data_IF_768187084847
#
_entry.id   IF_768187084847
#
_cell.length_a   1.000
_cell.length_b   1.000
_cell.length_c   1.000
_cell.angle_alpha   90.00
_cell.angle_beta   90.00
_cell.angle_gamma   90.00
#
_symmetry.space_group_name_H-M   'P 1'
#
loop_
_entity.id
_entity.type
_entity.pdbx_description
1 polymer ?
#
# COMPACT_ATOMS: atom_id res chain seq x y z
N UNK A 1 29.90 -24.07 12.89
CA UNK A 1 29.02 -23.76 11.85
C UNK A 1 29.50 -22.06 12.21
N UNK A 2 28.19 -21.47 11.11
CA UNK A 2 28.86 -19.82 10.94
C UNK A 2 28.91 -18.92 12.45
N UNK A 3 27.34 -19.34 13.09
CA UNK A 3 27.33 -18.56 14.12
C UNK A 3 28.25 -18.90 15.52
N UNK A 4 28.85 -20.19 15.35
CA UNK A 4 29.62 -20.35 16.59
C UNK A 4 31.34 -19.52 15.91
N UNK A 5 31.62 -18.93 15.01
CA UNK A 5 32.16 -17.96 14.91
C UNK A 5 32.25 -16.61 15.38
N UNK A 6 31.39 -15.87 15.67
CA UNK A 6 31.32 -14.87 16.31
C UNK A 6 31.55 -14.88 17.90
N UNK A 7 32.42 -13.77 17.93
CA UNK A 7 32.87 -13.60 19.24
C UNK A 7 31.42 -13.43 20.35
N UNK A 8 31.43 -13.96 21.60
CA UNK A 8 30.42 -13.73 22.19
C UNK A 8 30.16 -12.14 22.66
N UNK A 9 31.01 -11.51 22.97
CA UNK A 9 30.78 -9.89 22.98
C UNK A 9 30.60 -9.56 21.76
N UNK A 10 30.36 -9.60 20.27
CA UNK A 10 29.71 -9.20 19.07
C UNK A 10 28.19 -9.61 19.10
N UNK A 11 27.87 -10.39 20.02
CA UNK A 11 26.26 -10.87 20.00
C UNK A 11 25.60 -9.63 20.19
N UNK A 12 24.73 -9.49 19.38
CA UNK A 12 23.42 -8.32 19.71
C UNK A 12 23.08 -8.37 20.75
N UNK A 13 22.38 -7.57 21.75
CA UNK A 13 21.47 -7.84 22.28
C UNK A 13 19.70 -6.89 21.69
N UNK A 14 18.75 -8.33 21.69
CA UNK A 14 18.07 -7.94 20.82
C UNK A 14 16.78 -7.81 21.83
N UNK A 15 15.96 -6.57 21.55
CA UNK A 15 14.83 -6.16 22.50
C UNK A 15 13.95 -7.22 21.43
N UNK A 16 12.35 -7.04 22.84
CA UNK A 16 11.78 -8.17 22.48
C UNK A 16 10.43 -7.80 20.75
N UNK A 17 10.67 -8.55 20.03
CA UNK A 17 9.81 -8.45 18.72
C UNK A 17 8.95 -9.23 18.48
N UNK A 18 8.01 -8.73 17.90
CA UNK A 18 6.81 -9.79 17.54
C UNK A 18 6.55 -9.77 16.22
N UNK A 19 5.77 -11.29 15.90
CA UNK A 19 5.36 -11.20 14.61
C UNK A 19 3.95 -10.69 14.34
N UNK A 20 3.16 -9.93 13.54
CA UNK A 20 2.04 -9.92 13.91
C UNK A 20 1.50 -9.83 12.69
N UNK A 21 0.01 -11.00 12.44
CA UNK A 21 -0.86 -10.92 11.53
C UNK A 21 -2.03 -9.23 11.81
N UNK A 22 -2.60 -9.10 10.09
CA UNK A 22 -3.89 -8.27 10.28
C UNK A 22 -4.54 -8.37 9.18
N UNK A 23 -6.11 -8.24 9.42
CA UNK A 23 -7.07 -8.14 8.33
C UNK A 23 -7.47 -6.62 8.68
N UNK A 24 -7.35 -5.91 7.87
CA UNK A 24 -7.97 -4.96 7.46
C UNK A 24 -9.24 -4.90 6.46
N UNK A 25 -10.25 -4.09 6.94
CA UNK A 25 -11.75 -3.81 6.13
C UNK A 25 -11.40 -2.14 6.14
N UNK A 26 -12.00 -1.85 4.49
CA UNK A 26 -12.51 -0.45 4.99
C UNK A 26 -14.33 -0.33 4.65
N UNK A 27 -14.22 0.51 5.66
CA UNK A 27 -16.19 0.82 5.92
C UNK A 27 -16.53 1.10 4.31
N UNK A 28 -17.88 0.55 4.07
CA UNK A 28 -18.52 0.82 2.87
C UNK A 28 -19.64 1.85 2.86
N UNK A 29 -19.92 2.61 1.64
CA UNK A 29 -21.16 3.62 2.04
C UNK A 29 -22.24 2.27 2.08
N UNK A 30 -23.59 2.68 3.37
CA UNK A 30 -24.62 2.09 3.12
C UNK A 30 -25.19 2.33 1.68
N UNK A 31 -26.02 1.47 1.02
CA UNK A 31 -26.79 1.67 0.05
C UNK A 31 -28.10 3.03 0.20
N UNK A 32 -28.25 3.37 1.62
CA UNK A 32 -28.68 4.63 1.72
C UNK A 32 -27.68 6.00 1.30
N UNK A 33 -26.81 5.89 1.86
CA UNK A 33 -25.64 6.93 1.16
C UNK A 33 -25.33 7.10 -0.26
N UNK A 34 -25.48 5.74 -0.64
CA UNK A 34 -25.20 5.89 -2.27
C UNK A 34 -26.37 6.46 -2.82
N UNK A 35 -27.30 5.95 -2.56
CA UNK A 35 -28.76 6.68 -3.04
C UNK A 35 -28.68 8.20 -2.77
N UNK A 36 -28.27 8.75 -1.73
CA UNK A 36 -28.55 9.83 -1.83
C UNK A 36 -27.71 11.15 -2.69
N UNK A 37 -26.23 10.40 -2.72
CA UNK A 37 -25.53 10.72 -3.80
C UNK A 37 -25.79 10.62 -4.99
N UNK A 38 -26.17 9.69 -5.65
CA UNK A 38 -26.69 9.58 -6.78
C UNK A 38 -27.70 10.82 -7.06
N UNK A 39 -29.31 10.69 -5.83
CA UNK A 39 -30.54 11.53 -6.09
C UNK A 39 -29.69 12.89 -6.14
N UNK A 40 -28.86 13.63 -5.07
CA UNK A 40 -28.16 14.71 -5.49
C UNK A 40 -27.73 14.96 -6.68
N UNK A 41 -27.23 14.36 -6.92
CA UNK A 41 -26.41 14.52 -9.12
C UNK A 41 -27.45 14.46 -9.63
N UNK A 42 -29.10 13.74 -9.56
CA UNK A 42 -29.58 14.00 -10.80
C UNK A 42 -30.81 14.55 -10.60
N UNK A 43 -30.59 15.69 -9.31
CA UNK A 43 -30.70 17.07 -9.27
C UNK A 43 -30.11 18.13 -9.53
N UNK A 44 -28.65 18.07 -9.57
CA UNK A 44 -27.79 19.02 -10.31
C UNK A 44 -27.91 18.53 -11.51
N UNK A 45 -28.30 17.72 -12.05
CA UNK A 45 -28.26 17.58 -13.48
C UNK A 45 -29.83 18.18 -14.04
N UNK A 46 -31.06 18.06 -13.24
CA UNK A 46 -32.18 18.56 -13.21
C UNK A 46 -31.98 19.99 -13.97
N UNK A 47 -31.08 20.58 -13.00
CA UNK A 47 -30.88 21.94 -12.65
C UNK A 47 -30.45 22.87 -13.88
N UNK A 48 -29.21 21.50 -14.46
CA UNK A 48 -28.50 22.13 -15.56
C UNK A 48 -29.45 22.00 -16.80
N UNK A 49 -30.42 21.02 -16.94
CA UNK A 49 -30.74 21.13 -17.96
C UNK A 49 -31.89 21.72 -18.23
N UNK A 50 -32.61 22.17 -17.27
CA UNK A 50 -33.75 23.17 -17.15
C UNK A 50 -32.91 24.75 -17.43
N UNK A 51 -31.49 25.07 -17.13
CA UNK A 51 -31.47 26.06 -17.71
C UNK A 51 -31.27 26.96 -16.03
N UNK A 52 -31.75 26.53 -14.77
CA UNK A 52 -32.14 26.83 -13.57
C UNK A 52 -30.37 27.28 -12.57
N UNK A 53 -29.66 26.44 -13.22
CA UNK A 53 -27.85 26.95 -12.83
C UNK A 53 -27.36 26.54 -14.18
N UNK A 54 -26.07 27.00 -13.47
CA UNK A 54 -24.84 26.25 -14.59
C UNK A 54 -24.00 25.20 -14.26
N UNK A 55 -23.64 24.76 -14.53
CA UNK A 55 -23.22 23.66 -14.28
C UNK A 55 -21.41 23.83 -13.86
N UNK A 56 -20.92 25.23 -14.00
CA UNK A 56 -19.76 25.39 -13.84
C UNK A 56 -20.03 25.90 -11.76
N UNK A 57 -20.59 26.51 -12.03
CA UNK A 57 -21.64 26.98 -10.35
C UNK A 57 -21.73 25.51 -9.53
N UNK A 58 -22.68 24.85 -10.44
CA UNK A 58 -22.94 24.02 -9.13
C UNK A 58 -21.62 23.03 -8.40
N UNK A 59 -20.76 23.02 -9.77
CA UNK A 59 -19.28 22.38 -9.99
C UNK A 59 -18.15 22.79 -8.37
N UNK A 60 -17.99 24.15 -8.77
CA UNK A 60 -17.69 25.10 -7.84
C UNK A 60 -18.22 24.86 -6.10
N UNK A 61 -19.23 24.89 -6.07
CA UNK A 61 -19.47 24.90 -4.92
C UNK A 61 -19.67 23.18 -4.13
N UNK A 62 -19.89 22.13 -4.64
CA UNK A 62 -20.74 21.14 -4.80
C UNK A 62 -19.39 19.98 -5.04
N UNK A 63 -18.26 19.73 -5.99
CA UNK A 63 -17.98 19.14 -5.73
C UNK A 63 -16.84 18.58 -5.15
N UNK A 64 -16.02 17.15 -4.96
CA UNK A 64 -15.88 16.88 -3.92
C UNK A 64 -13.92 16.87 -4.78
N UNK A 65 -14.07 16.64 -5.65
CA UNK A 65 -12.64 16.88 -6.22
C UNK A 65 -11.98 18.30 -6.27
N UNK A 66 -10.97 18.01 -5.58
CA UNK A 66 -10.19 19.61 -5.25
C UNK A 66 -9.18 19.47 -6.24
N UNK A 67 -9.14 18.77 -7.96
CA UNK A 67 -8.20 19.24 -8.96
C UNK A 67 -8.83 20.23 -9.55
N UNK A 68 -9.95 20.10 -9.63
CA UNK A 68 -11.68 20.80 -10.35
C UNK A 68 -11.99 21.83 -10.17
N UNK A 69 -12.34 22.19 -8.74
CA UNK A 69 -13.06 22.66 -8.00
C UNK A 69 -13.29 23.96 -8.26
N UNK A 70 -11.82 24.41 -8.45
CA UNK A 70 -11.61 26.29 -8.38
C UNK A 70 -11.51 26.16 -10.01
N UNK A 71 -11.87 25.57 -11.01
CA UNK A 71 -12.04 25.84 -12.06
C UNK A 71 -13.88 25.48 -12.87
N UNK A 72 -14.26 25.34 -11.92
CA UNK A 72 -15.77 24.84 -12.48
C UNK A 72 -15.88 23.45 -12.52
N UNK A 73 -15.02 22.82 -12.48
CA UNK A 73 -15.21 21.29 -12.79
C UNK A 73 -14.34 20.77 -14.01
N UNK A 74 -13.45 21.94 -14.55
CA UNK A 74 -12.76 21.82 -15.90
C UNK A 74 -11.77 20.53 -15.53
N UNK A 75 -11.95 19.79 -16.99
CA UNK A 75 -10.50 18.53 -16.90
C UNK A 75 -10.70 18.35 -18.91
N UNK A 76 -9.31 18.69 -18.55
CA UNK A 76 -8.80 18.21 -20.59
C UNK A 76 -8.48 16.82 -20.58
N UNK A 77 -9.19 16.02 -21.50
CA UNK A 77 -9.17 14.62 -21.11
C UNK A 77 -8.73 13.73 -22.71
N UNK A 78 -7.75 12.98 -22.64
CA UNK A 78 -7.89 11.98 -24.01
C UNK A 78 -8.49 10.80 -24.20
N UNK A 79 -9.27 10.16 -25.14
CA UNK A 79 -9.48 9.11 -25.02
C UNK A 79 -8.78 7.71 -24.98
N UNK A 80 -7.19 8.08 -25.71
CA UNK A 80 -6.36 7.17 -26.04
C UNK A 80 -5.11 6.84 -24.48
N UNK A 81 -5.45 7.71 -23.72
CA UNK A 81 -4.75 8.05 -22.62
C UNK A 81 -5.22 7.60 -21.43
N UNK A 82 -4.20 6.45 -20.48
CA UNK A 82 -5.04 5.85 -19.47
C UNK A 82 -5.03 6.47 -18.05
N UNK A 83 -4.12 7.87 -18.08
CA UNK A 83 -5.09 8.34 -17.20
C UNK A 83 -6.05 8.63 -15.87
N UNK A 84 -7.27 8.61 -16.56
CA UNK A 84 -9.07 8.81 -16.31
C UNK A 84 -9.10 7.20 -16.14
N UNK A 85 -10.18 7.51 -14.83
CA UNK A 85 -10.85 6.02 -14.91
C UNK A 85 -11.76 5.89 -16.07
N UNK A 86 -12.10 4.33 -16.86
CA UNK A 86 -12.41 4.01 -18.21
C UNK A 86 -13.81 4.38 -18.00
N UNK A 87 -15.00 4.34 -16.80
CA UNK A 87 -15.88 4.70 -16.99
C UNK A 87 -16.56 6.16 -17.02
N UNK A 88 -15.51 6.83 -16.63
CA UNK A 88 -15.55 8.13 -16.66
C UNK A 88 -15.20 8.77 -18.24
N UNK A 89 -14.16 8.38 -18.86
CA UNK A 89 -14.24 8.54 -20.25
C UNK A 89 -14.95 8.16 -20.81
N UNK A 90 -15.07 6.90 -21.03
CA UNK A 90 -16.54 6.02 -21.83
C UNK A 90 -17.84 6.63 -21.65
N UNK A 91 -18.11 7.20 -20.82
CA UNK A 91 -19.49 7.98 -20.18
C UNK A 91 -19.38 9.71 -21.29
N UNK A 92 -18.13 9.90 -20.71
CA UNK A 92 -17.75 11.82 -21.49
C UNK A 92 -17.93 11.57 -22.60
N UNK A 93 -16.98 10.40 -23.55
CA UNK A 93 -17.07 10.25 -25.36
C UNK A 93 -18.42 10.12 -25.55
N UNK A 94 -19.53 9.53 -25.33
CA UNK A 94 -20.50 9.39 -25.48
C UNK A 94 -21.55 10.94 -25.52
N UNK A 95 -21.32 11.95 -24.69
CA UNK A 95 -21.87 12.68 -25.08
C UNK A 95 -21.71 13.83 -26.32
N UNK A 96 -22.84 14.60 -26.49
CA UNK A 96 -22.74 15.59 -27.38
C UNK A 96 -22.22 16.89 -26.60
N UNK A 97 -21.60 18.31 -27.10
CA UNK A 97 -21.37 19.11 -26.75
C UNK A 97 -22.68 19.76 -26.11
N UNK A 98 -22.23 20.26 -24.43
CA UNK A 98 -23.68 21.07 -24.03
C UNK A 98 -24.11 19.75 -22.98
N UNK A 99 -24.38 18.45 -23.56
CA UNK A 99 -24.79 17.42 -22.85
C UNK A 99 -24.37 17.16 -21.80
N UNK A 100 -24.91 16.77 -20.12
CA UNK A 100 -24.67 16.28 -18.95
C UNK A 100 -25.13 14.68 -19.41
N UNK A 101 -24.33 14.10 -18.50
CA UNK A 101 -24.05 12.48 -18.49
C UNK A 101 -25.25 11.62 -17.62
N UNK A 102 -25.40 10.87 -17.30
CA UNK A 102 -26.45 10.00 -16.39
C UNK A 102 -25.41 10.09 -15.25
N UNK A 103 -26.21 9.49 -14.18
CA UNK A 103 -24.90 9.23 -12.86
C UNK A 103 -24.14 8.14 -12.87
N UNK A 104 -22.62 8.35 -13.41
CA UNK A 104 -21.99 6.97 -13.27
C UNK A 104 -21.25 7.08 -11.98
N UNK A 105 -20.66 5.67 -11.83
CA UNK A 105 -20.07 5.29 -10.58
C UNK A 105 -18.30 5.07 -11.09
N UNK A 106 -17.24 5.49 -10.30
CA UNK A 106 -15.85 4.96 -10.69
C UNK A 106 -15.23 5.19 -9.70
N UNK A 107 -14.14 4.44 -9.51
CA UNK A 107 -13.23 3.81 -8.01
C UNK A 107 -13.26 5.44 -7.21
N UNK A 108 -13.32 6.43 -7.27
CA UNK A 108 -13.08 7.64 -6.97
C UNK A 108 -14.55 8.17 -6.33
N UNK A 109 -16.14 7.60 -6.63
CA UNK A 109 -17.16 7.98 -6.41
C UNK A 109 -18.36 8.10 -7.45
N UNK A 110 -19.19 8.63 -7.19
CA UNK A 110 -20.69 9.20 -8.56
C UNK A 110 -20.31 10.61 -9.49
N UNK A 111 -20.24 10.70 -10.26
CA UNK A 111 -19.95 12.11 -11.31
C UNK A 111 -21.49 12.06 -12.39
N UNK A 112 -21.46 13.18 -12.56
CA UNK A 112 -21.96 13.63 -13.81
C UNK A 112 -20.71 14.35 -14.38
N UNK A 113 -20.93 14.29 -15.67
CA UNK A 113 -19.95 14.79 -16.69
C UNK A 113 -20.75 15.74 -17.49
N UNK A 114 -20.47 16.90 -17.67
CA UNK A 114 -20.80 17.60 -19.03
C UNK A 114 -19.63 17.98 -20.05
N UNK A 115 -20.11 17.67 -21.31
CA UNK A 115 -19.34 17.82 -22.34
C UNK A 115 -19.23 19.56 -22.75
N UNK A 116 -17.84 19.94 -22.95
CA UNK A 116 -17.54 21.16 -23.39
C UNK A 116 -17.41 21.20 -24.65
N UNK A 117 -16.06 20.84 -25.17
CA UNK A 117 -15.86 20.70 -26.32
C UNK A 117 -15.22 19.27 -27.14
N UNK A 118 -15.24 18.75 -27.83
CA UNK A 118 -14.32 17.85 -28.47
C UNK A 118 -13.84 18.02 -29.98
N UNK A 119 -12.89 17.21 -30.09
CA UNK A 119 -12.20 17.78 -30.99
C UNK A 119 -11.16 16.22 -31.29
N UNK A 120 -11.51 15.09 -31.81
CA UNK A 120 -10.94 14.02 -32.25
C UNK A 120 -11.21 12.78 -30.66
N UNK A 121 -9.60 12.57 -30.70
CA UNK A 121 -9.68 11.81 -29.03
C UNK A 121 -9.49 13.18 -28.06
N UNK A 122 -9.51 14.29 -28.45
CA UNK A 122 -9.65 15.10 -27.10
C UNK A 122 -10.78 15.83 -26.70
N UNK A 123 -11.19 15.88 -25.15
CA UNK A 123 -12.29 16.65 -25.00
C UNK A 123 -12.06 17.30 -24.20
N UNK A 124 -12.56 18.74 -23.82
CA UNK A 124 -12.57 19.48 -22.44
C UNK A 124 -14.17 18.92 -21.87
N UNK A 125 -14.21 18.97 -20.78
CA UNK A 125 -15.33 18.49 -19.92
C UNK A 125 -15.14 19.31 -18.96
N UNK A 126 -16.47 19.09 -18.16
CA UNK A 126 -16.92 19.52 -16.74
C UNK A 126 -17.34 18.57 -15.96
N UNK A 127 -17.03 18.05 -14.49
CA UNK A 127 -17.39 17.16 -13.62
C UNK A 127 -17.71 17.40 -12.09
N UNK A 128 -19.01 16.67 -11.63
CA UNK A 128 -19.26 17.05 -10.68
C UNK A 128 -18.52 15.75 -9.74
N UNK A 129 -17.76 15.49 -8.54
CA UNK A 129 -17.12 14.04 -8.23
C UNK A 129 -18.45 14.32 -6.60
N UNK A 130 -19.22 13.14 -6.47
CA UNK A 130 -20.00 13.24 -4.65
C UNK A 130 -18.96 11.62 -4.36
N UNK A 131 -18.40 11.53 -3.17
CA UNK A 131 -18.21 10.71 -2.22
C UNK A 131 -19.00 10.61 -1.21
N UNK A 132 -19.51 9.46 -1.04
CA UNK A 132 -20.63 9.15 0.13
C UNK A 132 -19.72 9.44 1.43
N UNK A 133 -19.69 10.20 2.45
CA UNK A 133 -19.07 10.30 3.24
C UNK A 133 -19.61 8.81 4.33
N UNK A 134 -18.43 8.18 4.80
CA UNK A 134 -18.66 7.48 5.70
C UNK A 134 -19.08 7.78 6.83
N UNK A 135 -20.09 7.26 7.72
CA UNK A 135 -20.70 7.47 9.08
C UNK A 135 -20.48 6.34 9.84
N UNK A 136 -20.10 6.84 11.26
CA UNK A 136 -19.88 5.80 12.60
C UNK A 136 -20.69 4.70 12.26
N UNK A 137 -22.09 4.54 11.55
CA UNK A 137 -23.06 3.77 11.15
C UNK A 137 -22.01 2.43 10.17
N UNK A 138 -21.54 2.87 9.58
CA UNK A 138 -20.91 2.00 8.60
C UNK A 138 -19.87 1.22 9.15
N UNK A 139 -19.03 2.40 9.97
CA UNK A 139 -17.68 1.86 10.46
C UNK A 139 -18.61 0.70 11.56
N UNK A 140 -19.32 1.33 12.82
CA UNK A 140 -19.99 -0.40 13.60
C UNK A 140 -20.42 -1.67 12.78
N UNK A 141 -20.80 -1.24 11.79
CA UNK A 141 -20.99 -2.52 10.76
C UNK A 141 -20.07 -2.93 10.43
N UNK A 142 -18.90 -2.63 10.07
CA UNK A 142 -17.53 -3.26 9.60
C UNK A 142 -17.04 -3.86 10.83
N UNK A 143 -17.00 -2.94 12.13
CA UNK A 143 -16.59 -3.92 13.43
C UNK A 143 -17.74 -4.82 13.43
N UNK A 144 -18.66 -4.87 13.36
CA UNK A 144 -19.39 -6.06 13.38
C UNK A 144 -19.32 -8.06 12.74
N UNK A 145 -19.00 -7.17 11.34
CA UNK A 145 -18.93 -8.02 10.12
C UNK A 145 -16.95 -8.28 10.86
N UNK A 146 -16.08 -7.57 11.51
CA UNK A 146 -14.76 -8.23 11.26
C UNK A 146 -14.60 -9.03 12.67
N UNK A 147 -15.53 -8.48 13.93
CA UNK A 147 -15.73 -9.38 15.15
C UNK A 147 -16.39 -10.83 14.78
N UNK A 148 -17.14 -11.27 13.88
CA UNK A 148 -18.04 -12.10 13.22
C UNK A 148 -16.78 -13.60 12.93
N UNK A 149 -15.78 -12.44 12.18
CA UNK A 149 -14.87 -13.34 11.50
C UNK A 149 -13.76 -13.62 12.28
N UNK A 150 -13.21 -12.70 13.22
CA UNK A 150 -12.89 -13.08 14.36
C UNK A 150 -13.27 -14.28 15.29
N UNK A 151 -14.12 -14.28 15.88
CA UNK A 151 -15.20 -15.42 16.02
C UNK A 151 -14.82 -16.70 15.45
N UNK A 152 -14.65 -16.87 14.08
CA UNK A 152 -14.42 -18.18 13.19
C UNK A 152 -13.28 -18.37 12.98
N UNK A 153 -12.18 -17.41 13.23
CA UNK A 153 -10.64 -17.30 13.47
C UNK A 153 -10.86 -18.66 15.08
N UNK A 154 -10.92 -17.71 16.33
CA UNK A 154 -11.05 -18.57 17.11
C UNK A 154 -11.85 -19.90 17.56
N UNK A 155 -12.55 -20.15 16.84
CA UNK A 155 -12.98 -21.25 17.05
C UNK A 155 -12.67 -22.33 16.02
N UNK A 156 -11.34 -21.88 15.04
CA UNK A 156 -10.68 -22.43 14.57
C UNK A 156 -11.18 -22.98 12.97
N UNK A 157 -12.71 -22.64 12.83
CA UNK A 157 -13.59 -23.33 11.51
C UNK A 157 -13.22 -22.36 10.16
N UNK A 158 -12.01 -21.03 10.07
CA UNK A 158 -11.37 -20.66 9.29
C UNK A 158 -10.32 -19.93 9.88
N UNK A 159 -9.07 -20.81 8.18
CA UNK A 159 -7.65 -19.89 8.62
C UNK A 159 -7.40 -18.99 8.61
N UNK A 160 -6.54 -18.44 9.35
CA UNK A 160 -5.91 -16.67 9.10
C UNK A 160 -5.61 -16.39 7.52
N UNK A 161 -4.82 -17.19 6.93
CA UNK A 161 -4.30 -16.91 5.63
C UNK A 161 -6.06 -16.48 4.89
N UNK A 162 -6.27 -17.87 5.04
CA UNK A 162 -7.87 -17.73 4.13
C UNK A 162 -8.75 -16.71 4.65
N UNK A 163 -8.57 -16.08 5.94
CA UNK A 163 -9.61 -14.92 6.08
C UNK A 163 -8.68 -13.56 5.64
N UNK A 164 -7.73 -13.39 5.33
CA UNK A 164 -6.80 -12.43 4.79
C UNK A 164 -7.22 -12.25 3.37
N UNK A 165 -7.18 -13.62 2.55
CA UNK A 165 -7.80 -13.53 1.00
C UNK A 165 -9.03 -13.06 0.68
N UNK A 166 -10.15 -13.96 1.70
CA UNK A 166 -11.41 -13.35 1.28
C UNK A 166 -11.85 -11.97 1.46
N UNK A 167 -11.33 -11.49 3.00
CA UNK A 167 -11.93 -10.56 3.88
C UNK A 167 -11.05 -9.36 3.84
N UNK A 168 -9.66 -9.21 3.60
CA UNK A 168 -9.00 -7.97 4.04
C UNK A 168 -9.14 -7.15 2.92
N UNK A 169 -9.55 -5.89 2.85
CA UNK A 169 -9.58 -4.55 1.79
C UNK A 169 -8.00 -4.86 1.33
N UNK A 170 -7.04 -4.47 2.20
CA UNK A 170 -5.82 -4.39 1.64
C UNK A 170 -4.96 -4.90 1.00
N UNK A 171 -4.68 -4.46 0.00
CA UNK A 171 -3.58 -5.32 -1.02
C UNK A 171 -2.41 -5.60 -0.69
N UNK A 172 -1.81 -5.08 -0.14
CA UNK A 172 -0.10 -5.29 0.50
C UNK A 172 -0.70 -6.32 1.76
N UNK A 173 -1.35 -6.48 2.65
CA UNK A 173 -1.64 -7.37 3.80
C UNK A 173 -1.95 -8.91 2.44
N UNK A 174 -2.56 -8.78 1.71
CA UNK A 174 -3.01 -9.93 0.89
C UNK A 174 -1.71 -10.97 0.17
N UNK A 175 -1.00 -9.88 -0.22
CA UNK A 175 0.34 -10.52 -0.68
C UNK A 175 0.93 -11.27 0.20
N UNK A 176 1.27 -10.64 1.25
CA UNK A 176 1.77 -11.21 2.89
C UNK A 176 1.39 -12.54 3.60
N UNK A 177 -0.14 -12.61 3.15
CA UNK A 177 -0.67 -13.43 4.04
C UNK A 177 -1.15 -12.67 5.20
N UNK A 178 -1.52 -11.45 5.26
CA UNK A 178 -1.80 -10.69 6.53
C UNK A 178 -0.61 -10.55 7.21
N UNK A 179 0.53 -10.99 7.45
CA UNK A 179 1.87 -10.95 8.26
C UNK A 179 2.30 -9.22 7.93
N UNK A 180 2.25 -8.15 9.01
CA UNK A 180 3.10 -7.41 8.67
C UNK A 180 4.47 -7.35 8.32
N UNK A 181 5.29 -6.72 7.79
CA UNK A 181 6.61 -6.38 6.97
C UNK A 181 7.48 -5.54 7.09
N UNK A 182 8.75 -5.75 8.02
CA UNK A 182 9.19 -4.37 8.82
C UNK A 182 10.37 -4.71 8.86
N UNK A 183 11.66 -4.08 8.71
CA UNK A 183 12.69 -3.64 7.90
C UNK A 183 13.64 -5.58 8.14
N UNK A 184 13.59 -5.86 9.52
CA UNK A 184 14.14 -7.26 9.40
C UNK A 184 12.90 -8.47 8.93
N UNK A 185 12.59 -8.37 7.87
CA UNK A 185 11.18 -9.65 7.49
C UNK A 185 9.78 -9.51 8.39
N UNK A 186 9.42 -10.51 9.00
CA UNK A 186 7.99 -10.34 9.16
C UNK A 186 8.40 -10.14 11.27
N UNK A 187 9.28 -10.60 11.99
CA UNK A 187 10.11 -9.96 13.44
C UNK A 187 9.52 -8.33 13.56
N UNK A 188 9.45 -7.49 14.08
CA UNK A 188 8.93 -6.19 14.16
C UNK A 188 9.32 -5.76 15.48
N UNK A 189 10.07 -4.62 15.96
CA UNK A 189 10.46 -4.16 17.58
C UNK A 189 9.43 -2.83 17.32
N UNK A 190 9.05 -2.84 18.44
CA UNK A 190 7.89 -2.09 18.84
C UNK A 190 7.86 -0.65 18.23
N UNK A 191 8.90 -0.40 18.32
CA UNK A 191 9.39 1.05 17.97
C UNK A 191 8.70 1.44 16.58
N UNK A 192 9.05 0.30 15.36
CA UNK A 192 8.58 0.30 14.49
C UNK A 192 6.72 0.16 13.17
N UNK A 193 6.09 -0.24 15.25
CA UNK A 193 4.46 -0.18 15.05
C UNK A 193 4.16 1.09 15.35
N UNK A 194 2.67 1.61 14.52
CA UNK A 194 2.08 2.63 14.70
C UNK A 194 1.19 2.42 16.18
N UNK A 195 1.11 3.46 16.74
CA UNK A 195 0.56 3.89 18.22
C UNK A 195 -0.57 3.44 18.34
N UNK A 196 -1.67 2.54 17.64
CA UNK A 196 -2.72 1.97 18.02
C UNK A 196 -2.61 0.51 17.92
N UNK A 197 -1.34 0.27 17.22
CA UNK A 197 -0.96 -1.39 17.43
C UNK A 197 0.24 -1.66 18.89
N UNK A 198 1.21 -0.38 18.84
CA UNK A 198 1.20 -0.52 20.84
C UNK A 198 0.40 -0.21 21.67
N UNK A 199 -0.36 0.41 21.40
CA UNK A 199 -1.54 -0.15 22.63
C UNK A 199 -2.64 -1.44 22.56
N UNK A 200 -2.49 -2.11 21.65
CA UNK A 200 -3.32 -3.07 21.46
C UNK A 200 -2.29 -4.54 22.05
N UNK A 201 -1.00 -4.31 21.74
CA UNK A 201 -0.11 -5.62 22.06
C UNK A 201 -0.17 -5.70 23.22
N UNK A 202 -0.16 -5.22 24.66
CA UNK A 202 0.16 -5.77 25.67
C UNK A 202 -1.02 -6.35 26.65
N UNK A 203 -2.01 -6.35 25.38
CA UNK A 203 -3.19 -7.29 26.20
C UNK A 203 -3.56 -8.67 25.41
N UNK A 204 -2.50 -8.49 24.53
CA UNK A 204 -2.70 -10.00 23.87
C UNK A 204 -1.39 -10.60 24.22
N UNK A 205 -1.74 -12.26 24.22
CA UNK A 205 -0.98 -13.24 24.51
C UNK A 205 -0.57 -13.87 22.80
N UNK A 206 0.94 -14.25 22.80
CA UNK A 206 1.18 -14.84 21.30
C UNK A 206 0.00 -15.86 20.83
N UNK A 207 -0.53 -15.90 19.78
CA UNK A 207 -2.14 -16.88 19.57
C UNK A 207 -3.00 -16.61 19.87
N UNK A 208 -3.13 -15.03 20.12
CA UNK A 208 -4.33 -14.44 20.21
C UNK A 208 -4.98 -13.20 19.28
N UNK A 209 -6.50 -12.84 18.61
CA UNK A 209 -6.63 -12.06 17.81
C UNK A 209 -7.14 -10.73 19.07
N UNK A 210 -6.78 -10.04 18.70
CA UNK A 210 -7.15 -8.44 19.26
C UNK A 210 -9.28 -8.40 18.71
N UNK A 211 -10.01 -7.55 19.66
CA UNK A 211 -10.85 -6.97 19.29
C UNK A 211 -10.89 -6.13 18.31
N UNK A 212 -11.99 -5.83 17.08
CA UNK A 212 -11.51 -5.19 15.96
C UNK A 212 -11.44 -3.91 16.22
N UNK A 213 -10.48 -2.80 15.67
CA UNK A 213 -10.30 -1.70 16.59
C UNK A 213 -10.49 -0.65 15.49
N UNK A 214 -10.77 0.69 15.42
CA UNK A 214 -10.40 1.69 13.68
C UNK A 214 -9.06 2.16 14.32
N UNK A 215 -8.85 2.65 13.09
CA UNK A 215 -7.73 3.20 13.12
C UNK A 215 -8.04 4.05 11.63
N UNK A 216 -6.74 5.47 11.53
CA UNK A 216 -6.75 5.57 10.41
C UNK A 216 -5.58 5.30 9.70
N UNK A 217 -5.67 4.80 8.34
CA UNK A 217 -4.92 4.55 7.43
C UNK A 217 -3.80 5.63 7.14
N UNK A 218 -2.75 4.98 6.21
CA UNK A 218 -1.43 6.20 5.84
C UNK A 218 -2.47 7.05 4.80
N UNK A 219 -3.57 6.69 4.04
CA UNK A 219 -3.99 7.78 3.12
C UNK A 219 -5.30 8.50 4.06
N UNK A 220 -5.45 8.75 5.15
CA UNK A 220 -5.84 9.55 6.31
C UNK A 220 -7.63 8.98 6.05
N UNK A 221 -7.79 7.68 5.76
CA UNK A 221 -9.34 6.96 5.59
C UNK A 221 -9.04 6.09 7.02
N UNK A 222 -10.22 6.24 7.58
CA UNK A 222 -11.25 5.49 8.81
C UNK A 222 -11.13 4.22 8.34
N UNK A 223 -10.75 3.15 8.74
CA UNK A 223 -10.58 1.58 8.43
C UNK A 223 -10.75 1.00 9.41
N UNK A 224 -10.80 -0.10 9.38
CA UNK A 224 -11.18 -1.07 10.85
C UNK A 224 -9.96 -2.06 10.52
N UNK A 225 -9.72 -2.80 11.39
CA UNK A 225 -8.30 -3.95 11.73
C UNK A 225 -8.43 -4.27 12.81
N UNK A 226 -8.16 -5.66 12.44
CA UNK A 226 -7.79 -6.91 13.76
C UNK A 226 -6.72 -7.51 13.08
N UNK A 227 -6.32 -7.51 14.72
CA UNK A 227 -4.52 -7.58 14.71
C UNK A 227 -4.71 -8.90 15.39
N UNK A 228 -3.72 -10.02 14.84
CA UNK A 228 -3.20 -11.44 15.59
C UNK A 228 -1.44 -11.30 15.73
N UNK A 229 -1.56 -11.45 16.71
CA UNK A 229 -0.22 -11.62 17.40
C UNK A 229 0.20 -12.99 17.72
N UNK A 230 1.26 -13.61 16.65
CA UNK A 230 0.83 -14.53 16.19
C UNK A 230 2.81 -15.09 16.86
N UNK A 231 3.73 -14.39 17.35
CA UNK A 231 4.85 -14.58 18.08
C UNK A 231 4.73 -13.86 19.09
N UNK A 232 5.61 -13.84 20.34
CA UNK A 232 6.74 -12.46 20.75
C UNK A 232 7.85 -13.04 21.28
N UNK A 233 9.11 -12.43 21.07
CA UNK A 233 10.10 -12.87 21.56
C UNK A 233 10.26 -11.93 22.96
N UNK A 234 11.06 -12.64 23.99
CA UNK A 234 12.17 -11.87 25.21
C UNK A 234 12.78 -10.98 24.88
N UNK A 235 13.41 -10.21 25.40
CA UNK A 235 14.98 -9.59 25.28
C UNK A 235 15.87 -10.56 25.60
N UNK A 236 16.37 -9.97 24.77
CA UNK A 236 17.40 -11.74 24.79
C UNK A 236 18.62 -11.06 23.96
N UNK A 237 20.28 -11.94 23.87
CA UNK A 237 21.46 -12.05 23.31
C UNK A 237 20.91 -12.84 21.78
N UNK A 238 21.68 -12.39 20.61
CA UNK A 238 21.23 -13.26 19.82
C UNK A 238 22.00 -14.50 20.29
N UNK A 239 21.06 -15.69 19.60
CA UNK A 239 20.82 -17.04 19.76
C UNK A 239 20.15 -17.93 18.92
N UNK A 240 20.69 -19.20 18.51
CA UNK A 240 20.06 -19.96 17.29
C UNK A 240 19.03 -20.34 17.24
N UNK A 241 18.62 -20.58 19.04
CA UNK A 241 17.00 -21.11 19.22
C UNK A 241 16.06 -20.22 18.85
N UNK A 242 16.29 -18.66 18.99
CA UNK A 242 15.00 -17.67 18.69
C UNK A 242 15.59 -17.37 17.42
N UNK A 243 16.99 -16.55 16.88
CA UNK A 243 16.94 -16.22 15.97
C UNK A 243 17.53 -17.40 14.72
N UNK A 244 17.32 -18.46 14.65
CA UNK A 244 17.85 -19.20 13.50
C UNK A 244 17.91 -18.59 12.19
N UNK A 245 16.32 -17.85 11.62
CA UNK A 245 16.11 -17.33 10.40
C UNK A 245 17.48 -16.27 10.20
N UNK A 246 17.50 -15.30 10.75
CA UNK A 246 18.43 -14.14 11.07
C UNK A 246 19.53 -14.56 10.60
N UNK A 247 20.43 -15.61 12.02
CA UNK A 247 21.81 -15.94 11.66
C UNK A 247 22.38 -17.12 10.40
N UNK A 248 20.86 -17.78 9.57
CA UNK A 248 20.94 -18.23 8.49
C UNK A 248 21.01 -17.10 7.19
N UNK A 249 20.34 -16.48 7.29
CA UNK A 249 20.23 -15.19 6.11
C UNK A 249 21.87 -14.62 6.27
N UNK A 250 22.43 -14.26 7.54
CA UNK A 250 23.37 -13.40 7.85
C UNK A 250 24.54 -14.54 7.01
N UNK A 251 24.44 -15.88 7.44
CA UNK A 251 25.16 -16.80 6.50
C UNK A 251 25.10 -16.67 5.23
N UNK A 252 24.10 -16.73 4.95
CA UNK A 252 23.82 -16.83 3.45
C UNK A 252 24.58 -15.78 2.36
N UNK A 253 24.51 -14.43 2.73
CA UNK A 253 24.94 -13.43 2.46
C UNK A 253 26.36 -13.59 2.52
N UNK A 254 27.21 -13.94 3.80
CA UNK A 254 28.68 -14.09 4.20
C UNK A 254 28.82 -14.98 2.89
N UNK A 255 28.02 -16.40 2.47
CA UNK A 255 28.77 -17.21 1.57
C UNK A 255 28.50 -16.38 -0.01
N UNK A 256 27.44 -15.88 -0.19
CA UNK A 256 27.34 -15.29 -1.37
C UNK A 256 28.72 -14.26 -1.63
N UNK A 257 28.57 -13.27 -0.74
CA UNK A 257 29.50 -12.65 -0.90
C UNK A 257 30.99 -13.02 -1.04
N UNK A 258 31.62 -14.50 -0.14
CA UNK A 258 32.51 -15.01 -0.64
C UNK A 258 32.85 -16.08 -1.91
N UNK A 259 31.42 -16.29 -2.30
CA UNK A 259 31.30 -17.12 -3.69
C UNK A 259 31.63 -15.83 -4.62
N UNK A 260 31.06 -14.70 -4.83
CA UNK A 260 31.38 -13.96 -5.63
C UNK A 260 32.54 -12.88 -5.83
N UNK A 261 33.61 -12.92 -4.41
CA UNK A 261 34.84 -12.70 -4.10
C UNK A 261 35.35 -13.71 -5.10
N UNK A 262 35.89 -14.98 -4.84
CA UNK A 262 36.49 -16.03 -5.50
C UNK A 262 36.03 -16.03 -6.81
N UNK A 263 34.85 -15.79 -7.55
CA UNK A 263 34.46 -15.80 -8.67
C UNK A 263 35.29 -14.61 -9.33
N UNK A 264 35.47 -13.70 -9.18
CA UNK A 264 36.08 -12.34 -9.51
C UNK A 264 37.31 -12.40 -9.56
N UNK A 265 37.81 -13.05 -8.10
CA UNK A 265 39.33 -13.71 -8.22
C UNK A 265 39.50 -14.14 -9.10
N UNK A 266 38.93 -15.43 -9.70
CA UNK A 266 39.40 -16.29 -10.37
C UNK A 266 39.81 -15.93 -12.02
N UNK A 267 38.39 -14.75 -12.10
CA UNK A 267 37.88 -14.15 -13.57
C UNK A 267 39.00 -12.95 -13.82
N UNK A 268 39.48 -12.22 -12.76
CA UNK A 268 39.90 -11.00 -12.84
C UNK A 268 41.36 -10.85 -14.10
N UNK A 269 41.75 -12.16 -14.04
CA UNK A 269 42.58 -12.24 -14.97
C UNK A 269 42.56 -12.55 -16.27
N UNK A 270 41.71 -12.81 -16.55
CA UNK A 270 40.96 -13.25 -17.96
C UNK A 270 39.90 -11.92 -18.63
N UNK A 271 40.02 -10.67 -17.76
CA UNK A 271 39.72 -9.26 -18.37
C UNK A 271 40.31 -8.37 -18.77
N UNK A 272 40.20 -7.37 -19.91
CA UNK A 272 41.23 -6.38 -19.75
C UNK A 272 40.70 -5.64 -18.74
N UNK A 273 40.75 -4.90 -18.17
CA UNK A 273 40.83 -3.72 -16.98
C UNK A 273 41.85 -2.84 -17.13
N UNK A 274 41.03 -1.54 -17.61
CA UNK A 274 41.56 -0.29 -17.73
C UNK A 274 41.13 0.95 -16.52
N UNK A 275 41.85 1.30 -15.75
CA UNK A 275 41.84 2.18 -14.27
C UNK A 275 42.11 3.44 -15.04
N UNK A 276 41.54 4.30 -14.80
CA UNK A 276 41.80 5.96 -15.19
C UNK A 276 43.23 6.45 -14.36
N UNK A 277 43.96 7.21 -14.70
CA UNK A 277 44.64 7.69 -14.09
C UNK A 277 44.39 8.45 -12.71
N UNK A 278 43.39 9.15 -12.53
CA UNK A 278 42.71 9.95 -11.38
C UNK A 278 41.95 9.38 -10.26
N UNK A 279 42.28 7.29 -10.60
CA UNK A 279 41.82 6.35 -9.63
C UNK A 279 42.94 5.74 -9.06
N UNK A 280 44.27 5.45 -9.67
CA UNK A 280 45.46 5.02 -9.24
C UNK A 280 45.84 4.99 -7.96
N UNK A 281 45.56 5.92 -7.16
CA UNK A 281 46.02 6.31 -5.99
C UNK A 281 44.41 5.65 -4.61
N UNK A 282 43.63 5.28 -5.23
CA UNK A 282 42.77 4.49 -4.43
C UNK A 282 42.84 2.89 -3.81
N UNK A 283 42.77 3.07 -2.52
CA UNK A 283 44.01 1.59 -2.17
C UNK A 283 43.18 0.55 -2.54
N UNK A 284 41.41 0.88 -2.57
CA UNK A 284 40.86 -0.59 -2.33
C UNK A 284 40.86 -0.90 -4.57
N UNK A 285 41.23 0.15 -5.40
CA UNK A 285 41.54 -0.49 -6.74
C UNK A 285 43.22 -1.06 -6.69
N UNK A 286 43.94 -1.20 -5.76
CA UNK A 286 45.10 -1.70 -6.28
C UNK A 286 45.38 -2.91 -6.27
N UNK A 287 44.46 -4.09 -6.01
CA UNK A 287 44.42 -5.51 -6.07
C UNK A 287 43.88 -5.49 -7.64
N UNK A 288 43.13 -4.91 -8.18
CA UNK A 288 42.79 -4.23 -9.81
C UNK A 288 43.48 -4.53 -10.53
N UNK A 289 44.84 -2.94 -10.34
CA UNK A 289 46.11 -2.47 -11.15
C UNK A 289 46.92 -3.30 -11.01
N UNK A 290 47.37 -4.17 -10.08
CA UNK A 290 48.06 -5.63 -10.24
C UNK A 290 48.48 -6.72 -11.48
N UNK A 291 46.46 -6.91 -11.82
CA UNK A 291 46.32 -7.39 -12.14
C UNK A 291 46.45 -7.10 -14.25
N UNK A 292 45.79 -5.76 -13.76
CA UNK A 292 45.55 -5.03 -15.40
C UNK A 292 47.18 -4.84 -16.01
N UNK A 293 48.32 -5.34 -14.96
CA UNK A 293 49.91 -4.75 -15.62
C UNK A 293 50.09 -6.14 -15.86
N UNK A 294 49.87 -7.47 -15.93
CA UNK A 294 49.78 -8.69 -16.24
C UNK A 294 49.47 -9.18 -17.82
N UNK A 295 48.31 -8.24 -18.04
CA UNK A 295 47.72 -8.64 -19.26
C UNK A 295 48.45 -7.74 -20.78
N UNK A 296 49.26 -7.14 -20.46
CA UNK A 296 49.65 -6.03 -21.48
C UNK A 296 51.10 -6.74 -21.60
N UNK A 297 51.25 -8.29 -21.71
CA UNK A 297 52.37 -8.95 -22.27
C UNK A 297 52.04 -10.05 -23.22
#
# INVERSE_FOLDING_TARGET
AYFDKIPKEKLEYLESEVEIGQIIMYPKPSRDLDKDAIDQLNDFKKQVESGTRKFETLASLYTMDPGSKQTGGMYNINRTEKVMDPAFVQAAFRLKEGQVSPVIKSKFGYHIIQMVSRSGDDASVRHILLIPQITDDEIKLTVNKLDSIRTKLIAGSLGFGDAVARYSDDEVSKYTAGNLQCQNGTFCTIDQLDKDMIKLLPKLKPGEYSQPVTFVDERSKKSVRLVYLKTRTEPHRENLKDDYNREAQRALEEKKAEAIEKWFNAKIATYYIMIDDDYKSCVQLQKWMQNASSAAR
#
